data_IF_946498139741
#
_entry.id   IF_946498139741
#
_cell.length_a   1.000
_cell.length_b   1.000
_cell.length_c   1.000
_cell.angle_alpha   90.00
_cell.angle_beta   90.00
_cell.angle_gamma   90.00
#
_symmetry.space_group_name_H-M   'P 1'
#
loop_
_entity.id
_entity.type
_entity.pdbx_description
1 polymer ?
#
# COMPACT_ATOMS: atom_id res chain seq x y z
N UNK A 1 5.51 -36.99 5.14
CA UNK A 1 4.81 -38.47 4.64
C UNK A 1 3.90 -37.41 3.42
N UNK A 2 4.05 -37.52 2.10
CA UNK A 2 2.42 -36.84 1.45
C UNK A 2 2.65 -37.07 0.01
N UNK A 3 1.59 -37.39 -0.59
CA UNK A 3 1.88 -38.32 -1.62
C UNK A 3 2.15 -37.41 -2.96
N UNK A 4 2.71 -37.44 -3.76
CA UNK A 4 3.02 -36.44 -4.76
C UNK A 4 3.19 -37.75 -6.49
N UNK A 5 1.95 -37.17 -7.34
CA UNK A 5 2.11 -38.37 -8.64
C UNK A 5 1.63 -39.72 -8.18
N UNK A 6 1.08 -40.10 -6.93
CA UNK A 6 0.52 -41.37 -6.14
C UNK A 6 1.40 -42.04 -5.74
N UNK A 7 2.68 -41.81 -5.87
CA UNK A 7 3.55 -42.38 -4.86
C UNK A 7 4.14 -41.71 -3.45
N UNK A 8 4.16 -42.74 -2.41
CA UNK A 8 4.49 -42.02 -0.94
C UNK A 8 6.06 -41.30 -1.39
N UNK A 9 5.79 -40.10 -0.57
CA UNK A 9 7.23 -39.59 -0.83
C UNK A 9 7.58 -38.53 0.31
N UNK A 10 8.56 -38.59 0.87
CA UNK A 10 8.75 -37.61 1.98
C UNK A 10 9.02 -36.04 1.43
N UNK A 11 7.52 -35.69 1.96
CA UNK A 11 7.62 -33.66 1.68
C UNK A 11 8.64 -33.30 2.92
N UNK A 12 9.62 -32.92 2.46
CA UNK A 12 10.10 -32.12 3.35
C UNK A 12 9.49 -30.57 3.79
N UNK A 13 8.57 -30.72 5.08
CA UNK A 13 8.76 -29.16 5.72
C UNK A 13 9.28 -29.25 6.25
N UNK A 14 10.01 -27.84 5.56
CA UNK A 14 11.01 -26.87 6.30
C UNK A 14 10.22 -25.67 6.64
N UNK A 15 10.25 -25.43 7.62
CA UNK A 15 10.10 -23.84 8.32
C UNK A 15 11.04 -22.76 7.34
N UNK A 16 10.35 -21.90 6.81
CA UNK A 16 11.35 -21.12 5.97
C UNK A 16 11.77 -20.32 7.23
N UNK A 17 13.18 -19.64 6.87
CA UNK A 17 14.47 -19.02 7.78
C UNK A 17 14.02 -17.34 7.71
N UNK A 18 13.20 -17.04 8.79
CA UNK A 18 12.29 -15.65 8.46
C UNK A 18 13.75 -14.31 8.41
N UNK A 19 14.58 -14.60 9.34
CA UNK A 19 16.18 -14.30 9.26
C UNK A 19 17.34 -14.15 8.19
N UNK A 20 16.37 -14.92 7.18
CA UNK A 20 17.64 -15.45 5.81
C UNK A 20 17.90 -14.23 4.98
N UNK A 21 18.78 -13.63 4.67
CA UNK A 21 19.40 -11.91 4.26
C UNK A 21 18.94 -11.97 3.04
N UNK A 22 18.85 -13.29 1.79
CA UNK A 22 17.80 -13.54 1.03
C UNK A 22 16.45 -13.17 0.70
N UNK A 23 15.76 -13.16 1.67
CA UNK A 23 14.41 -12.42 2.45
C UNK A 23 14.48 -11.26 2.58
N UNK A 24 15.82 -10.58 2.67
CA UNK A 24 15.43 -9.02 3.07
C UNK A 24 15.70 -7.97 1.94
N UNK A 25 15.26 -6.94 2.01
CA UNK A 25 15.38 -6.13 0.71
C UNK A 25 15.87 -4.97 1.37
N UNK A 26 16.80 -4.19 0.47
CA UNK A 26 17.09 -2.60 1.30
C UNK A 26 16.18 -1.58 0.13
N UNK A 27 14.95 -1.02 1.32
CA UNK A 27 14.68 0.33 0.69
C UNK A 27 15.39 1.63 0.67
N UNK A 28 15.46 2.24 -0.85
CA UNK A 28 16.39 3.30 -1.08
C UNK A 28 15.39 4.39 -0.51
N UNK A 29 16.20 5.90 -0.14
CA UNK A 29 15.42 7.01 0.53
C UNK A 29 13.89 7.54 -0.24
N UNK A 30 14.28 7.38 -1.99
CA UNK A 30 13.28 7.78 -2.21
C UNK A 30 11.87 6.48 -2.06
N UNK A 31 11.97 5.24 -2.23
CA UNK A 31 10.95 4.64 -1.93
C UNK A 31 10.30 4.60 -0.64
N UNK A 32 11.34 5.12 0.64
CA UNK A 32 10.57 5.69 2.13
C UNK A 32 9.96 6.38 1.81
N UNK A 33 9.92 7.64 1.00
CA UNK A 33 9.25 9.01 1.01
C UNK A 33 8.06 8.72 -0.34
N UNK A 34 8.16 7.48 -1.10
CA UNK A 34 7.20 6.83 -2.16
C UNK A 34 6.06 6.80 -1.44
N UNK A 35 6.30 5.74 -0.42
CA UNK A 35 5.37 4.75 0.09
C UNK A 35 4.75 5.66 1.35
N UNK A 36 5.25 7.09 2.20
CA UNK A 36 4.71 7.80 2.61
C UNK A 36 3.86 9.25 1.41
N UNK A 37 4.17 9.44 0.46
CA UNK A 37 3.40 10.37 -0.09
C UNK A 37 2.55 9.70 -0.77
N UNK A 38 2.44 8.39 -1.21
CA UNK A 38 1.42 7.24 -1.96
C UNK A 38 0.29 7.43 -0.73
N UNK A 39 0.90 7.14 0.67
CA UNK A 39 -0.49 7.07 1.57
C UNK A 39 -1.21 8.22 2.21
N UNK A 40 -0.33 9.48 1.52
CA UNK A 40 -1.04 10.72 2.10
C UNK A 40 -2.22 10.95 0.88
N UNK A 41 -1.83 10.62 -0.45
CA UNK A 41 -2.51 10.66 -1.39
C UNK A 41 -3.94 9.87 -1.76
N UNK A 42 -3.80 8.16 -1.21
CA UNK A 42 -5.00 7.98 -0.80
C UNK A 42 -6.01 8.32 -0.04
N UNK A 43 -5.65 8.74 1.26
CA UNK A 43 -6.30 9.66 2.03
C UNK A 43 -6.94 11.14 1.32
N UNK A 44 -6.28 11.70 0.21
CA UNK A 44 -6.71 12.99 0.21
C UNK A 44 -7.64 12.91 -1.18
N UNK A 45 -7.11 10.80 -2.12
CA UNK A 45 -8.40 11.15 -2.82
C UNK A 45 -9.85 10.37 -2.20
N UNK A 46 -9.55 9.74 -1.21
CA UNK A 46 -10.97 9.36 -0.15
C UNK A 46 -11.62 10.77 0.11
N UNK A 47 -11.22 11.82 0.27
CA UNK A 47 -12.18 12.71 0.18
C UNK A 47 -12.12 13.42 -0.46
N UNK A 48 -11.66 13.59 -1.72
CA UNK A 48 -11.90 13.94 -3.07
C UNK A 48 -13.29 13.25 -3.54
N UNK A 49 -13.47 11.89 -3.29
CA UNK A 49 -14.43 11.22 -3.54
C UNK A 49 -15.76 11.36 -2.59
N UNK A 50 -15.40 11.72 -1.53
CA UNK A 50 -17.03 11.74 -0.30
C UNK A 50 -17.25 13.35 -0.61
N UNK A 51 -16.46 14.19 -1.13
CA UNK A 51 -16.85 15.79 -1.72
C UNK A 51 -17.77 15.61 -2.94
N UNK A 52 -17.24 14.81 -3.61
CA UNK A 52 -17.87 14.64 -4.85
C UNK A 52 -19.42 13.85 -4.93
N UNK A 53 -19.78 13.32 -4.01
CA UNK A 53 -20.98 12.74 -3.92
C UNK A 53 -21.90 13.58 -2.82
N UNK A 54 -21.34 14.74 -2.58
CA UNK A 54 -22.41 16.34 -1.75
C UNK A 54 -22.06 17.14 -2.23
N UNK A 55 -21.40 17.68 -2.76
CA UNK A 55 -21.19 18.88 -3.71
C UNK A 55 -21.93 19.21 -4.93
N UNK A 56 -23.15 20.09 -4.96
CA UNK A 56 -23.32 20.80 -6.25
C UNK A 56 -21.82 20.65 -7.51
N UNK A 57 -22.35 19.98 -8.47
CA UNK A 57 -22.14 19.31 -9.95
C UNK A 57 -21.18 20.61 -10.47
N UNK A 58 -22.04 22.30 -10.34
CA UNK A 58 -22.23 22.93 -11.04
C UNK A 58 -21.15 23.85 -10.75
N UNK A 59 -21.20 23.52 -8.73
CA UNK A 59 -19.67 24.42 -7.81
C UNK A 59 -18.69 23.57 -7.96
N UNK A 60 -18.51 22.10 -8.27
CA UNK A 60 -17.21 21.47 -8.40
C UNK A 60 -16.09 22.28 -9.01
N UNK A 61 -15.16 22.55 -8.92
CA UNK A 61 -13.65 22.89 -9.01
C UNK A 61 -12.30 21.61 -8.26
N UNK A 62 -11.14 21.98 -8.65
CA UNK A 62 -10.28 20.95 -8.30
C UNK A 62 -9.67 21.99 -6.95
N UNK A 63 -10.48 22.91 -6.55
CA UNK A 63 -9.70 23.59 -5.44
C UNK A 63 -10.88 23.60 -4.45
N UNK A 64 -11.83 22.96 -4.56
CA UNK A 64 -12.98 22.70 -3.41
C UNK A 64 -12.82 21.47 -3.23
N UNK A 65 -12.24 20.34 -3.98
CA UNK A 65 -12.15 19.06 -3.72
C UNK A 65 -10.58 18.91 -3.37
N UNK A 66 -9.42 19.55 -4.04
CA UNK A 66 -8.18 19.21 -3.21
C UNK A 66 -8.44 19.44 -1.87
N UNK A 67 -8.15 18.60 -0.79
CA UNK A 67 -7.30 19.17 0.45
C UNK A 67 -5.78 18.64 0.79
N UNK A 68 -5.04 19.22 0.91
CA UNK A 68 -3.06 18.63 0.93
C UNK A 68 -3.45 18.79 2.39
N UNK A 69 -4.02 18.83 3.58
CA UNK A 69 -3.54 18.23 4.73
C UNK A 69 -3.19 17.17 5.05
N UNK A 70 -3.62 15.65 4.08
CA UNK A 70 -4.02 14.45 4.77
C UNK A 70 -2.13 14.11 3.97
N UNK A 71 -1.81 14.51 3.36
CA UNK A 71 -0.38 14.58 2.06
C UNK A 71 0.82 15.03 2.81
N UNK A 72 0.39 16.47 3.71
CA UNK A 72 1.41 17.41 4.98
C UNK A 72 1.93 16.28 5.65
N UNK A 73 0.49 15.68 6.16
CA UNK A 73 0.58 15.00 7.73
C UNK A 73 1.49 13.41 7.61
N UNK A 74 1.30 13.08 6.25
CA UNK A 74 1.98 11.69 5.72
C UNK A 74 3.54 12.16 6.00
N UNK A 75 3.74 13.50 5.70
CA UNK A 75 5.20 13.66 5.65
C UNK A 75 6.10 14.03 6.73
N UNK A 76 4.91 15.20 7.65
CA UNK A 76 5.57 15.33 8.84
C UNK A 76 5.75 14.73 9.86
#
# INVERSE_FOLDING_TARGET
KGVRKGEETDIPINVDDIDHFGNRRIRAVGELIENQIRTGLSRMERVVRERMTTQDVEAITPQTLINIRPVVAAIK
#
